data_IF_953226940107
#
_entry.id   IF_953226940107
#
_cell.length_a   1.000
_cell.length_b   1.000
_cell.length_c   1.000
_cell.angle_alpha   90.00
_cell.angle_beta   90.00
_cell.angle_gamma   90.00
#
_symmetry.space_group_name_H-M   'P 1'
#
loop_
_entity.id
_entity.type
_entity.pdbx_description
1 polymer ?
#
# COMPACT_ATOMS: atom_id res chain seq x y z
N UNK A 1 19.65 1.36 -7.25
CA UNK A 1 20.00 2.63 -6.58
C UNK A 1 20.52 3.03 -5.55
N UNK A 2 21.28 4.13 -5.53
CA UNK A 2 20.93 4.36 -4.04
C UNK A 2 20.16 4.50 -2.79
N UNK A 3 19.66 4.88 -3.44
CA UNK A 3 18.16 5.78 -2.69
C UNK A 3 17.68 3.99 -1.73
N UNK A 4 17.35 3.05 -3.03
CA UNK A 4 16.21 2.21 -2.10
C UNK A 4 17.44 1.31 -1.53
N UNK A 5 18.90 1.62 -1.27
CA UNK A 5 19.57 1.08 -0.26
C UNK A 5 19.36 1.55 0.67
N UNK A 6 19.27 2.65 0.95
CA UNK A 6 19.41 3.71 1.86
C UNK A 6 17.95 3.85 2.62
N UNK A 7 17.01 3.43 2.07
CA UNK A 7 15.83 3.15 2.65
C UNK A 7 15.55 1.57 3.18
N UNK A 8 16.13 0.99 2.51
CA UNK A 8 15.97 -0.64 3.41
C UNK A 8 16.98 -0.32 4.36
N UNK A 9 17.70 0.23 4.34
CA UNK A 9 18.67 0.31 5.65
C UNK A 9 18.67 1.00 6.80
N UNK A 10 17.78 2.12 6.68
CA UNK A 10 16.75 3.16 7.61
C UNK A 10 15.95 2.44 8.33
N UNK A 11 14.77 1.29 7.00
CA UNK A 11 13.76 0.36 7.66
C UNK A 11 14.59 -0.88 8.72
N UNK A 12 15.72 -0.67 9.11
CA UNK A 12 16.47 -1.51 9.77
C UNK A 12 16.56 -3.14 8.87
N UNK A 13 16.98 -3.02 7.69
CA UNK A 13 16.86 -4.43 6.74
C UNK A 13 18.14 -4.35 6.11
N UNK A 14 18.43 -5.85 6.08
CA UNK A 14 19.56 -6.34 4.75
C UNK A 14 19.33 -5.38 3.68
N UNK A 15 20.15 -5.07 2.73
CA UNK A 15 20.18 -4.59 1.49
C UNK A 15 20.59 -6.35 0.84
N UNK A 16 19.15 -7.09 0.21
CA UNK A 16 19.36 -8.17 -0.50
C UNK A 16 18.72 -7.92 -1.70
N UNK A 17 18.70 -8.72 -2.96
CA UNK A 17 18.37 -8.74 -3.63
C UNK A 17 16.80 -8.69 -4.36
N UNK A 18 16.25 -9.76 -3.52
CA UNK A 18 14.71 -9.71 -3.63
C UNK A 18 14.25 -8.32 -3.04
N UNK A 19 14.97 -7.83 -2.06
CA UNK A 19 14.33 -6.76 -1.28
C UNK A 19 14.45 -5.58 -1.72
N UNK A 20 15.53 -5.53 -3.06
CA UNK A 20 15.65 -3.89 -3.94
C UNK A 20 14.77 -4.31 -5.22
N UNK A 21 14.61 -5.48 -5.49
CA UNK A 21 13.72 -5.68 -6.46
C UNK A 21 12.04 -5.34 -6.05
N UNK A 22 11.83 -5.65 -5.67
CA UNK A 22 9.93 -5.62 -4.75
C UNK A 22 10.24 -4.27 -4.46
N UNK A 23 11.15 -3.73 -3.88
CA UNK A 23 11.07 -2.03 -3.49
C UNK A 23 11.25 -1.29 -4.90
N UNK A 24 11.78 -1.67 -5.85
CA UNK A 24 11.75 -1.24 -6.92
C UNK A 24 10.31 -0.94 -7.68
N UNK A 25 9.75 -2.33 -7.70
CA UNK A 25 8.66 -2.58 -8.25
C UNK A 25 7.97 -1.31 -7.72
N UNK A 26 7.52 -1.37 -6.21
CA UNK A 26 6.47 -0.83 -5.64
C UNK A 26 6.71 1.10 -6.07
N UNK A 27 8.06 1.44 -5.80
CA UNK A 27 8.00 2.82 -6.39
C UNK A 27 7.95 3.50 -7.95
N UNK A 28 7.92 2.09 -8.84
CA UNK A 28 8.17 2.51 -10.27
C UNK A 28 7.21 3.16 -10.86
N UNK A 29 5.69 3.26 -10.59
CA UNK A 29 4.76 3.51 -11.18
C UNK A 29 3.36 4.41 -10.22
N UNK A 30 3.20 5.29 -10.60
CA UNK A 30 1.50 5.93 -9.70
C UNK A 30 0.82 4.75 -9.76
N UNK A 31 0.70 4.41 -10.90
CA UNK A 31 -0.38 3.96 -11.30
C UNK A 31 -0.18 2.43 -10.29
N UNK A 32 0.82 2.08 -10.27
CA UNK A 32 1.51 0.05 -9.51
C UNK A 32 1.46 0.69 -8.20
N UNK A 33 1.13 1.94 -7.41
CA UNK A 33 0.65 1.93 -5.80
C UNK A 33 0.16 1.15 -4.98
N UNK A 34 -0.91 0.28 -5.54
CA UNK A 34 -1.22 -0.27 -4.54
C UNK A 34 -1.52 -1.92 -5.82
N UNK A 35 -0.08 -2.38 -4.84
CA UNK A 35 -0.09 -4.07 -5.77
C UNK A 35 -0.17 -5.22 -5.02
N UNK A 36 -0.85 -5.87 -5.33
CA UNK A 36 -0.86 -7.30 -4.52
C UNK A 36 0.43 -8.60 -4.69
N UNK A 37 0.41 -9.44 -3.54
CA UNK A 37 1.53 -10.00 -3.79
C UNK A 37 1.77 -10.42 -5.42
N UNK A 38 0.52 -11.13 -5.49
CA UNK A 38 0.10 -12.13 -7.01
C UNK A 38 1.08 -11.17 -8.31
N UNK A 39 0.92 -9.38 -8.07
CA UNK A 39 0.94 -8.49 -8.85
C UNK A 39 2.42 -8.35 -8.93
N UNK A 40 2.87 -8.55 -7.82
CA UNK A 40 4.38 -8.06 -7.74
C UNK A 40 5.26 -9.29 -8.21
N UNK A 41 4.63 -10.31 -8.08
CA UNK A 41 5.10 -11.60 -8.40
C UNK A 41 5.16 -11.54 -10.14
N UNK A 42 4.34 -11.00 -10.61
CA UNK A 42 4.19 -11.48 -12.34
C UNK A 42 4.81 -10.33 -13.08
N UNK A 43 5.15 -8.74 -12.23
CA UNK A 43 6.40 -8.13 -12.48
C UNK A 43 7.13 -8.58 -12.72
N UNK A 44 7.81 -9.34 -11.52
CA UNK A 44 9.27 -10.11 -11.62
C UNK A 44 9.43 -11.03 -12.42
N UNK A 45 8.67 -12.22 -12.85
CA UNK A 45 8.58 -12.86 -13.80
C UNK A 45 8.51 -12.20 -15.15
N UNK A 46 7.89 -11.11 -14.91
CA UNK A 46 8.22 -10.62 -16.67
C UNK A 46 9.70 -9.85 -17.07
N UNK A 47 9.67 -9.31 -15.78
CA UNK A 47 11.54 -8.44 -15.15
C UNK A 47 12.19 -9.85 -15.65
N UNK A 48 12.23 -10.86 -15.56
CA UNK A 48 13.11 -12.37 -15.82
C UNK A 48 13.90 -12.60 -14.30
N UNK A 49 13.25 -12.19 -13.43
CA UNK A 49 13.39 -12.22 -11.94
C UNK A 49 13.28 -13.73 -11.42
N UNK A 50 14.20 -13.97 -11.13
CA UNK A 50 13.68 -15.60 -9.90
C UNK A 50 13.38 -15.72 -8.96
N UNK A 51 12.42 -14.92 -8.23
CA UNK A 51 11.82 -14.71 -6.78
C UNK A 51 10.64 -14.92 -6.65
N UNK A 52 10.10 -16.55 -5.96
CA UNK A 52 9.36 -17.30 -6.04
C UNK A 52 7.58 -16.45 -5.13
N UNK A 53 6.54 -16.84 -5.47
CA UNK A 53 5.64 -15.95 -4.47
C UNK A 53 5.91 -15.65 -3.16
N UNK A 54 6.12 -17.10 -2.81
CA UNK A 54 6.56 -17.70 -1.29
C UNK A 54 7.49 -16.07 -0.60
N UNK A 55 8.40 -16.01 -1.15
CA UNK A 55 9.57 -14.89 -1.03
C UNK A 55 8.86 -13.87 -1.16
N UNK A 56 8.30 -13.58 -2.18
CA UNK A 56 7.49 -12.11 -2.64
C UNK A 56 6.58 -11.58 -1.46
N UNK A 57 5.57 -12.29 -0.76
CA UNK A 57 5.08 -12.62 0.49
C UNK A 57 5.85 -12.38 1.85
N UNK A 58 6.86 -12.65 1.99
CA UNK A 58 7.74 -12.63 3.28
C UNK A 58 8.29 -11.45 2.83
N UNK A 59 9.09 -10.83 1.99
CA UNK A 59 9.47 -9.62 1.74
C UNK A 59 8.29 -8.33 2.03
N UNK A 60 7.14 -8.40 1.31
CA UNK A 60 6.39 -7.61 1.77
C UNK A 60 5.99 -7.44 3.14
N UNK A 61 5.37 -8.78 4.13
CA UNK A 61 5.84 -9.04 5.02
C UNK A 61 6.29 -8.07 5.97
N UNK A 62 7.45 -7.93 5.41
CA UNK A 62 9.10 -7.92 6.35
C UNK A 62 8.72 -5.84 6.36
N UNK A 63 8.47 -5.51 5.31
CA UNK A 63 8.50 -4.11 4.72
C UNK A 63 7.28 -3.50 5.22
N UNK A 64 5.88 -4.18 5.57
CA UNK A 64 5.05 -3.87 6.33
C UNK A 64 5.70 -3.85 8.24
N UNK A 65 6.08 -4.68 8.49
CA UNK A 65 6.26 -4.80 9.53
C UNK A 65 7.84 -3.51 10.06
N UNK A 66 8.65 -3.02 9.09
CA UNK A 66 9.48 -2.47 9.15
C UNK A 66 8.71 -0.82 9.12
N UNK A 67 7.67 -0.89 8.68
CA UNK A 67 6.99 0.62 8.34
C UNK A 67 7.30 1.27 7.05
N UNK A 68 7.71 0.27 6.19
CA UNK A 68 8.48 0.66 4.50
C UNK A 68 7.20 0.69 3.74
N UNK A 69 6.62 0.11 4.12
CA UNK A 69 5.15 -0.46 3.22
C UNK A 69 3.75 -0.50 3.90
N UNK A 70 2.79 -0.35 3.93
CA UNK A 70 1.29 -0.71 4.12
C UNK A 70 0.67 -1.55 3.24
N UNK A 71 -0.06 -2.30 4.38
CA UNK A 71 -0.98 -3.44 3.97
C UNK A 71 -2.06 -2.78 3.57
N UNK A 72 -3.24 -2.85 2.86
CA UNK A 72 -4.60 -2.24 2.60
C UNK A 72 -5.47 -3.64 2.60
N UNK A 73 -6.05 -4.59 3.67
CA UNK A 73 -6.87 -5.38 3.05
C UNK A 73 -8.22 -4.95 3.44
N UNK A 74 -8.75 -5.16 1.68
CA UNK A 74 -10.13 -5.26 1.62
C UNK A 74 -11.43 -6.20 1.65
N UNK A 75 -12.97 -5.57 2.10
CA UNK A 75 -13.61 -6.91 2.05
C UNK A 75 -14.02 -7.99 1.01
N UNK A 76 -13.57 -7.47 -0.32
CA UNK A 76 -13.45 -8.48 -1.49
C UNK A 76 -12.57 -9.38 -1.42
N UNK A 77 -11.39 -9.56 -0.18
CA UNK A 77 -10.51 -10.34 0.25
C UNK A 77 -9.41 -10.57 -0.36
N UNK A 78 -8.63 -9.40 -0.92
CA UNK A 78 -7.54 -9.19 -1.42
C UNK A 78 -7.07 -8.16 -0.82
N UNK A 79 -5.72 -8.40 -0.39
CA UNK A 79 -4.57 -7.53 -0.08
C UNK A 79 -4.07 -6.67 -1.15
N UNK A 80 -3.23 -5.72 -0.85
CA UNK A 80 -3.06 -4.80 -1.50
C UNK A 80 -1.35 -3.75 -0.79
N UNK A 81 -0.40 -4.10 -1.29
CA UNK A 81 0.35 -3.05 -0.65
C UNK A 81 0.94 -1.60 -1.41
N UNK A 82 1.36 -0.55 -0.55
CA UNK A 82 1.77 0.39 -1.19
C UNK A 82 2.63 0.85 -0.25
N UNK A 83 3.97 1.48 -0.87
CA UNK A 83 4.71 2.40 -0.20
C UNK A 83 4.00 3.58 1.23
N UNK A 84 4.95 3.34 2.33
CA UNK A 84 4.50 4.52 2.86
C UNK A 84 5.00 5.82 3.02
N UNK A 85 4.69 7.04 2.43
CA UNK A 85 5.42 7.64 2.13
C UNK A 85 4.79 8.81 2.90
N UNK A 86 4.68 9.02 4.48
CA UNK A 86 4.07 9.68 5.27
C UNK A 86 2.79 10.63 5.24
N UNK A 87 1.88 10.26 4.06
CA UNK A 87 1.11 11.20 3.78
C UNK A 87 -0.20 9.90 4.12
N UNK A 88 -1.19 10.46 4.90
CA UNK A 88 -2.88 9.52 4.93
C UNK A 88 -3.54 9.82 3.72
N UNK A 89 -3.75 8.41 3.20
CA UNK A 89 -4.97 8.79 2.26
C UNK A 89 -6.16 7.73 2.27
N UNK A 90 -7.49 7.89 2.30
CA UNK A 90 -8.55 7.26 2.31
C UNK A 90 -8.56 6.53 0.68
N UNK A 91 -9.34 5.59 0.65
CA UNK A 91 -9.17 4.69 -1.07
C UNK A 91 -10.80 4.47 -0.93
N UNK A 92 -11.13 4.58 -2.21
CA UNK A 92 -12.20 4.05 -3.03
C UNK A 92 -11.68 2.59 -3.71
N UNK A 93 -12.67 1.30 -3.28
CA UNK A 93 -11.95 0.21 -4.10
C UNK A 93 -13.33 -0.27 -4.84
N UNK A 94 -13.51 -0.45 -6.12
CA UNK A 94 -14.06 -1.06 -6.92
C UNK A 94 -14.21 -2.37 -6.76
N UNK A 95 -15.49 -2.44 -7.03
CA UNK A 95 -15.57 -4.23 -6.33
C UNK A 95 -15.84 -4.99 -8.03
N UNK A 96 -16.29 -3.77 -8.90
CA UNK A 96 -16.34 -5.08 -10.13
C UNK A 96 -15.09 -5.31 -11.01
N UNK A 97 -14.22 -4.76 -11.12
CA UNK A 97 -12.67 -4.55 -11.42
C UNK A 97 -11.54 -4.73 -10.36
N UNK A 98 -11.75 -4.42 -9.05
CA UNK A 98 -10.89 -4.42 -8.58
C UNK A 98 -9.61 -3.06 -7.87
N UNK A 99 -10.28 -2.12 -9.00
CA UNK A 99 -9.75 -1.18 -9.44
C UNK A 99 -9.57 -0.10 -7.67
N UNK A 100 -8.34 0.62 -7.38
CA UNK A 100 -7.94 1.27 -6.17
C UNK A 100 -7.73 2.51 -6.13
N UNK A 101 -8.69 3.19 -6.05
CA UNK A 101 -8.31 4.87 -6.03
C UNK A 101 -8.27 5.42 -4.95
N UNK A 102 -7.19 6.37 -4.72
CA UNK A 102 -6.60 7.28 -3.57
C UNK A 102 -7.57 8.12 -3.76
N UNK A 103 -7.98 8.93 -2.53
CA UNK A 103 -8.18 10.13 -2.34
C UNK A 103 -8.05 10.58 -0.92
N UNK A 104 -8.17 12.61 -1.13
CA UNK A 104 -8.17 13.10 0.53
C UNK A 104 -9.30 13.57 0.39
N UNK A 105 -9.87 14.17 1.56
CA UNK A 105 -10.81 15.07 1.55
C UNK A 105 -10.93 15.82 3.30
N UNK A 106 -10.13 17.04 3.30
CA UNK A 106 -10.50 17.55 4.17
C UNK A 106 -11.89 17.98 4.73
N UNK A 107 -12.70 17.95 4.20
CA UNK A 107 -14.56 17.92 5.09
C UNK A 107 -14.42 17.13 5.71
N UNK A 108 -14.51 15.33 5.20
CA UNK A 108 -14.21 14.36 5.70
C UNK A 108 -13.51 14.53 7.05
N UNK A 109 -12.29 14.23 6.83
CA UNK A 109 -11.36 15.00 8.20
C UNK A 109 -11.99 15.47 9.03
N UNK A 110 -12.35 16.47 8.78
CA UNK A 110 -12.41 17.90 10.20
C UNK A 110 -13.76 17.19 10.85
N UNK A 111 -14.66 16.45 9.73
CA UNK A 111 -16.10 16.05 10.40
C UNK A 111 -15.73 14.58 11.22
N UNK A 112 -14.70 13.84 11.14
CA UNK A 112 -14.25 12.64 12.05
C UNK A 112 -13.50 13.58 12.92
N UNK A 113 -12.61 14.19 13.01
CA UNK A 113 -12.35 15.46 14.01
C UNK A 113 -12.85 15.45 15.13
N UNK A 114 -14.13 16.46 14.88
CA UNK A 114 -15.24 16.98 15.50
C UNK A 114 -15.85 16.13 16.14
N UNK A 115 -16.31 14.84 15.22
CA UNK A 115 -17.15 14.09 15.94
C UNK A 115 -16.08 12.86 17.26
N UNK A 116 -14.71 12.70 16.85
CA UNK A 116 -13.80 12.32 18.22
C UNK A 116 -13.92 13.18 19.44
N UNK A 117 -13.81 14.43 18.98
CA UNK A 117 -13.38 16.02 20.15
C UNK A 117 -15.07 15.73 20.77
N UNK A 118 -16.08 15.70 20.18
CA UNK A 118 -17.39 15.93 20.87
C UNK A 118 -17.90 14.61 22.10
N UNK A 119 -16.66 13.24 21.53
CA UNK A 119 -16.79 12.27 22.62
C UNK A 119 -15.81 12.49 23.23
N UNK A 120 -14.93 13.24 23.25
CA UNK A 120 -13.28 13.17 24.30
C UNK A 120 -12.67 12.46 23.84
N UNK A 121 -12.20 12.99 22.67
CA UNK A 121 -11.28 11.64 21.95
C UNK A 121 -10.14 12.63 20.72
N UNK A 122 -9.16 12.19 20.87
CA UNK A 122 -8.25 12.45 20.30
C UNK A 122 -7.66 11.55 18.68
N UNK A 123 -7.96 12.22 17.49
CA UNK A 123 -7.52 10.82 16.48
C UNK A 123 -5.88 10.31 16.41
N UNK A 124 -5.84 9.48 16.90
CA UNK A 124 -4.13 9.04 16.37
C UNK A 124 -4.04 8.37 14.80
N UNK A 125 -5.28 7.88 14.54
CA UNK A 125 -5.06 7.40 13.62
C UNK A 125 -6.56 6.91 12.74
N UNK A 126 -6.95 6.98 11.61
CA UNK A 126 -7.94 6.26 10.87
C UNK A 126 -7.76 5.61 9.32
N UNK A 127 -8.85 4.65 8.87
CA UNK A 127 -9.14 4.39 7.53
C UNK A 127 -10.05 4.11 7.19
N UNK A 128 -10.42 4.73 5.70
CA UNK A 128 -11.79 4.84 5.40
C UNK A 128 -11.32 4.13 3.81
N UNK A 129 -12.16 3.20 3.71
CA UNK A 129 -12.79 2.79 2.51
C UNK A 129 -13.74 2.90 2.31
N UNK A 130 -14.19 3.35 0.73
CA UNK A 130 -15.46 2.92 -0.36
C UNK A 130 -15.43 1.99 -1.07
N UNK A 131 -16.50 1.10 -0.80
CA UNK A 131 -16.28 0.05 -2.07
C UNK A 131 -17.74 0.50 -2.91
N UNK A 132 -16.66 0.73 -3.99
CA UNK A 132 -18.13 1.21 -5.15
C UNK A 132 -17.62 0.56 -6.63
N UNK A 133 -19.17 0.88 -7.49
CA UNK A 133 -18.63 0.12 -8.58
C UNK A 133 -18.87 1.47 -9.51
N UNK A 134 -18.92 1.19 -10.84
CA UNK A 134 -19.09 1.95 -12.17
C UNK A 134 -20.20 2.72 -12.05
N UNK A 135 -20.18 3.77 -12.02
CA UNK A 135 -21.61 4.66 -12.50
C UNK A 135 -21.89 4.14 -13.77
N UNK A 136 -23.45 3.93 -14.22
CA UNK A 136 -24.08 3.69 -15.32
C UNK A 136 -24.78 4.78 -15.67
N UNK A 137 -24.05 5.08 -16.76
CA UNK A 137 -25.16 6.58 -17.71
C UNK A 137 -26.28 6.32 -17.93
#
# INVERSE_FOLDING_TARGET
MPSQNKELRKAGLKVTLPRLKILEILESDESAQHLSADDVYRELLTAGEDVGLATVYRVLTQFENAGLAIRHNFESGHSVFELSRGEHHDHMVCVDDGEVVEFTDTIIEERQCKIAEEAGFEIIDHSLTLYVRRKKD
#
